data_IF_042934657151
#
_entry.id   IF_042934657151
#
_cell.length_a   1.000
_cell.length_b   1.000
_cell.length_c   1.000
_cell.angle_alpha   90.00
_cell.angle_beta   90.00
_cell.angle_gamma   90.00
#
_symmetry.space_group_name_H-M   'P 1'
#
loop_
_entity.id
_entity.type
_entity.pdbx_description
1 polymer ?
#
# COMPACT_ATOMS: atom_id res chain seq x y z
N UNK A 1 11.85 0.56 -15.07
CA UNK A 1 12.46 0.62 -14.24
C UNK A 1 12.88 -1.03 -14.28
N UNK A 2 14.45 -0.86 -13.70
CA UNK A 2 14.75 -2.24 -13.47
C UNK A 2 14.72 -2.34 -11.70
N UNK A 3 12.99 -3.13 -11.89
CA UNK A 3 12.54 -3.35 -10.62
C UNK A 3 12.27 -4.87 -10.66
N UNK A 4 13.12 -5.15 -8.98
CA UNK A 4 12.97 -7.30 -8.90
C UNK A 4 11.54 -7.46 -8.15
N UNK A 5 10.97 -6.55 -7.95
CA UNK A 5 9.65 -6.46 -6.93
C UNK A 5 8.98 -5.33 -6.99
N UNK A 6 7.68 -5.54 -6.91
CA UNK A 6 6.83 -4.01 -6.65
C UNK A 6 5.16 -4.39 -6.14
N UNK A 7 4.83 -3.58 -5.79
CA UNK A 7 3.18 -3.91 -5.44
C UNK A 7 2.68 -2.27 -5.26
N UNK A 8 1.38 -2.93 -5.65
CA UNK A 8 0.37 -1.29 -6.10
C UNK A 8 0.95 -0.57 -4.99
N UNK A 9 0.29 0.72 -4.73
CA UNK A 9 0.13 1.96 -3.73
C UNK A 9 -1.05 2.65 -3.54
N UNK A 10 -1.17 4.01 -4.18
CA UNK A 10 -2.07 4.68 -4.04
C UNK A 10 -3.59 4.14 -4.48
N UNK A 11 -4.55 4.83 -3.99
CA UNK A 11 -6.36 4.19 -4.28
C UNK A 11 -6.14 5.46 -5.90
N UNK A 12 -6.79 5.45 -6.22
CA UNK A 12 -7.73 6.51 -7.77
C UNK A 12 -8.89 6.57 -7.97
N UNK A 13 -9.28 7.29 -8.33
CA UNK A 13 -10.75 7.35 -9.23
C UNK A 13 -11.03 6.29 -10.42
N UNK A 14 -11.67 5.68 -9.80
CA UNK A 14 -12.59 4.34 -10.55
C UNK A 14 -14.01 4.41 -10.70
N UNK A 15 -14.36 4.81 -11.34
CA UNK A 15 -16.08 5.63 -10.97
C UNK A 15 -16.76 4.37 -11.73
N UNK A 16 -15.94 3.61 -12.94
CA UNK A 16 -16.87 2.38 -13.57
C UNK A 16 -16.07 1.11 -12.87
N UNK A 17 -15.31 1.15 -12.12
CA UNK A 17 -14.58 -0.42 -11.80
C UNK A 17 -13.41 -0.93 -12.80
N UNK A 18 -13.28 -0.36 -14.16
CA UNK A 18 -12.66 -0.86 -14.92
C UNK A 18 -10.89 -0.42 -14.98
N UNK A 19 -10.43 -0.10 -13.44
CA UNK A 19 -8.87 0.02 -13.46
C UNK A 19 -8.64 1.07 -14.85
N UNK A 20 -8.61 2.13 -14.47
CA UNK A 20 -8.48 3.57 -15.36
C UNK A 20 -6.83 3.73 -16.01
N UNK A 21 -6.41 3.03 -14.79
CA UNK A 21 -4.59 3.97 -13.94
C UNK A 21 -4.77 4.97 -14.36
N UNK A 22 -5.82 5.55 -13.46
CA UNK A 22 -6.12 7.40 -13.38
C UNK A 22 -4.89 7.89 -12.65
N UNK A 23 -5.46 8.94 -11.84
CA UNK A 23 -4.68 10.22 -10.96
C UNK A 23 -5.12 9.14 -9.85
N UNK A 24 -3.80 8.94 -9.04
CA UNK A 24 -4.26 8.23 -7.64
C UNK A 24 -4.73 9.80 -6.92
N UNK A 25 -5.23 9.29 -5.97
CA UNK A 25 -5.61 9.79 -4.64
C UNK A 25 -4.82 10.36 -3.77
N UNK A 26 -4.68 12.03 -3.27
CA UNK A 26 -3.58 12.20 -2.08
C UNK A 26 -2.29 12.19 -2.72
N UNK A 27 -1.62 12.43 -1.89
CA UNK A 27 0.06 12.74 -2.06
C UNK A 27 0.81 11.44 -3.12
N UNK A 28 1.49 12.41 -3.63
CA UNK A 28 2.07 11.17 -4.58
C UNK A 28 3.50 12.22 -4.68
N UNK A 29 4.73 11.67 -4.60
CA UNK A 29 5.95 12.04 -4.33
C UNK A 29 6.71 10.64 -5.29
N UNK A 30 7.80 11.27 -6.07
CA UNK A 30 8.78 10.15 -6.09
C UNK A 30 9.71 11.20 -6.59
N UNK A 31 11.36 10.26 -6.40
CA UNK A 31 12.57 10.78 -6.37
C UNK A 31 13.02 12.19 -6.18
N UNK A 32 11.89 12.60 -5.07
CA UNK A 32 12.43 13.91 -4.36
C UNK A 32 11.28 14.99 -5.24
N UNK A 33 10.49 14.62 -6.21
CA UNK A 33 9.80 15.69 -7.02
C UNK A 33 7.88 15.36 -6.74
N UNK A 34 7.44 16.43 -5.65
CA UNK A 34 5.68 16.22 -5.51
C UNK A 34 5.13 16.31 -6.83
N UNK A 35 4.78 15.33 -7.48
CA UNK A 35 3.49 15.43 -8.11
C UNK A 35 1.99 15.35 -8.44
N UNK A 36 1.65 15.14 -6.92
CA UNK A 36 0.54 15.59 -6.29
C UNK A 36 0.44 16.02 -4.94
N UNK A 37 -0.57 16.83 -4.05
CA UNK A 37 -0.16 17.66 -3.06
C UNK A 37 -1.03 16.14 -2.03
N UNK A 38 -1.10 16.50 -0.89
CA UNK A 38 -1.87 15.44 -0.08
C UNK A 38 -3.50 16.24 -0.13
N UNK A 39 -4.18 15.65 0.23
CA UNK A 39 -5.84 16.26 -0.15
C UNK A 39 -6.76 15.21 0.97
N UNK A 40 -6.35 14.40 1.42
CA UNK A 40 -7.39 13.46 2.21
C UNK A 40 -7.50 13.77 3.78
N UNK A 41 -8.02 14.63 4.70
CA UNK A 41 -8.26 14.93 6.09
C UNK A 41 -8.04 13.89 6.80
N UNK A 42 -7.40 13.21 7.53
CA UNK A 42 -6.90 11.76 8.27
C UNK A 42 -6.59 10.77 7.70
N UNK A 43 -6.07 10.62 6.11
CA UNK A 43 -4.96 10.10 5.95
C UNK A 43 -3.87 10.22 6.25
N UNK A 44 -2.55 9.15 5.75
CA UNK A 44 -1.64 9.22 6.37
C UNK A 44 -0.64 9.01 5.24
N UNK A 45 0.41 9.99 4.53
CA UNK A 45 1.37 10.38 4.03
C UNK A 45 2.21 9.05 4.35
N UNK A 46 2.91 8.28 3.53
CA UNK A 46 3.53 6.91 3.88
C UNK A 46 4.57 6.99 2.46
N UNK A 47 6.20 7.06 3.36
CA UNK A 47 7.00 7.52 2.27
C UNK A 47 8.05 7.13 2.97
N UNK A 48 9.18 7.28 1.91
CA UNK A 48 10.88 7.10 2.18
C UNK A 48 11.31 8.45 2.21
N UNK A 49 12.40 8.65 3.13
CA UNK A 49 13.48 9.57 3.36
C UNK A 49 14.58 9.07 2.49
N UNK A 50 15.85 10.10 2.27
CA UNK A 50 16.36 9.79 1.29
C UNK A 50 17.84 8.88 2.36
N UNK A 51 17.33 8.40 3.79
CA UNK A 51 18.31 7.21 4.20
C UNK A 51 17.41 6.10 4.36
N UNK A 52 15.98 6.10 3.61
CA UNK A 52 15.48 4.54 3.29
C UNK A 52 14.68 4.43 4.86
N UNK A 53 14.68 5.13 5.61
CA UNK A 53 13.40 5.12 6.44
C UNK A 53 12.04 5.48 6.49
N UNK A 54 10.88 4.23 6.75
CA UNK A 54 9.63 4.36 6.78
C UNK A 54 8.90 5.74 7.61
N UNK A 55 8.72 6.50 6.90
CA UNK A 55 7.72 7.68 7.61
C UNK A 55 6.37 7.37 7.15
N UNK A 56 5.76 7.66 8.31
CA UNK A 56 4.01 7.49 8.20
C UNK A 56 3.33 8.18 9.10
N UNK A 57 2.56 9.29 8.67
CA UNK A 57 1.91 10.53 9.42
C UNK A 57 1.51 11.52 8.86
N UNK A 58 0.99 12.56 9.46
CA UNK A 58 0.20 13.82 8.60
C UNK A 58 1.26 14.86 8.78
N UNK A 59 2.10 14.86 7.56
CA UNK A 59 3.20 15.73 6.96
C UNK A 59 2.74 17.46 7.32
N UNK A 60 2.91 18.41 7.35
CA UNK A 60 2.39 19.66 6.92
C UNK A 60 4.17 20.20 5.95
N UNK A 61 5.35 19.44 5.90
CA UNK A 61 6.52 19.44 5.58
C UNK A 61 6.65 18.21 5.04
N UNK A 62 7.00 17.87 3.94
CA UNK A 62 7.55 16.61 2.97
C UNK A 62 8.66 16.28 2.48
N UNK A 63 9.59 17.47 2.60
CA UNK A 63 11.01 17.79 1.92
C UNK A 63 11.65 16.82 2.27
N UNK A 64 11.69 16.01 3.29
CA UNK A 64 12.73 15.33 3.48
C UNK A 64 12.60 13.65 2.93
N UNK A 65 11.47 13.91 2.39
CA UNK A 65 11.03 12.38 1.77
C UNK A 65 11.33 12.02 0.47
N UNK A 66 12.11 11.50 -0.02
CA UNK A 66 12.15 10.88 -1.37
C UNK A 66 10.95 10.54 -2.72
N UNK A 67 10.59 9.74 -1.54
CA UNK A 67 8.75 8.93 -1.99
C UNK A 67 8.39 8.42 -0.90
N UNK A 68 6.75 8.66 -1.83
CA UNK A 68 5.75 8.29 -1.17
C UNK A 68 4.37 8.72 -1.69
N UNK A 69 3.19 7.95 -1.03
CA UNK A 69 1.88 8.28 -0.98
C UNK A 69 1.00 8.61 0.13
N UNK A 70 -0.23 8.63 -0.11
CA UNK A 70 -1.24 9.39 1.07
C UNK A 70 -2.40 8.01 0.73
N UNK A 71 -2.66 6.71 1.79
CA UNK A 71 -3.22 6.24 2.24
C UNK A 71 -3.96 5.68 3.93
N UNK A 72 -4.62 5.41 3.29
CA UNK A 72 -5.32 4.45 4.94
C UNK A 72 -6.35 3.16 5.44
N UNK A 73 -5.91 2.97 6.63
CA UNK A 73 -5.13 3.18 7.80
C UNK A 73 -4.31 3.09 7.90
N UNK A 74 -3.30 4.08 9.14
CA UNK A 74 -1.68 3.26 9.20
C UNK A 74 -2.13 1.91 10.39
N UNK A 75 -1.33 1.07 10.26
CA UNK A 75 -1.69 0.01 11.04
C UNK A 75 -0.66 -0.26 12.07
N UNK A 76 0.33 0.34 11.78
CA UNK A 76 1.67 0.61 12.98
C UNK A 76 2.56 1.77 13.17
N UNK A 77 2.37 2.49 14.13
CA UNK A 77 3.35 3.59 14.14
C UNK A 77 4.06 3.34 15.09
N UNK A 78 5.64 3.96 15.14
CA UNK A 78 6.44 3.73 16.05
C UNK A 78 6.23 2.50 17.08
N UNK A 79 5.99 1.33 16.62
CA UNK A 79 5.88 -0.53 17.54
C UNK A 79 4.23 -0.17 17.92
N UNK A 80 3.24 0.36 17.64
CA UNK A 80 2.31 0.69 18.28
C UNK A 80 1.29 0.33 17.34
N UNK A 81 0.42 -0.82 17.56
CA UNK A 81 -0.53 -1.46 16.60
C UNK A 81 -1.77 -0.88 16.54
N UNK A 82 -1.96 0.35 15.92
CA UNK A 82 -3.56 1.13 15.80
C UNK A 82 -4.74 0.54 15.81
N UNK A 83 -4.85 -0.49 15.03
CA UNK A 83 -5.81 -1.63 14.65
C UNK A 83 -6.07 -2.63 14.86
N UNK A 84 -5.80 -3.05 16.32
CA UNK A 84 -6.18 -3.94 17.27
C UNK A 84 -7.11 -3.75 18.34
N UNK A 85 -8.08 -4.45 17.83
CA UNK A 85 -9.49 -4.49 18.17
C UNK A 85 -10.66 -3.21 18.10
N UNK A 86 -9.78 -2.38 16.82
CA UNK A 86 -10.51 -1.38 15.97
C UNK A 86 -12.07 -1.66 15.06
N UNK A 87 -12.06 -3.34 15.21
CA UNK A 87 -13.48 -3.56 14.47
C UNK A 87 -13.65 -3.86 13.23
N UNK A 88 -12.79 -3.37 12.15
CA UNK A 88 -12.17 -3.30 10.79
C UNK A 88 -12.04 -4.85 10.23
N UNK A 89 -13.12 -5.18 10.29
CA UNK A 89 -13.03 -7.10 10.02
C UNK A 89 -13.75 -7.80 8.96
N UNK A 90 -14.13 -6.78 7.59
CA UNK A 90 -14.34 -6.84 6.62
C UNK A 90 -13.13 -7.49 6.24
N UNK A 91 -13.21 -8.73 5.53
CA UNK A 91 -12.47 -9.53 4.74
C UNK A 91 -12.26 -9.31 3.37
N UNK A 92 -11.10 -8.79 2.47
CA UNK A 92 -10.96 -8.12 1.68
C UNK A 92 -9.29 -8.68 0.62
N UNK A 93 -9.11 -8.70 -0.48
CA UNK A 93 -7.42 -8.63 -0.91
C UNK A 93 -7.34 -7.37 -0.42
N UNK A 94 -6.28 -7.06 0.31
CA UNK A 94 -4.66 -6.09 1.07
C UNK A 94 -3.79 -5.88 0.72
N UNK A 95 -3.58 -4.76 0.41
CA UNK A 95 -1.99 -4.47 0.54
C UNK A 95 -1.25 -3.67 1.44
N UNK A 96 -0.28 -3.89 1.45
CA UNK A 96 0.17 -3.02 2.72
C UNK A 96 1.93 -3.01 2.64
N UNK A 97 2.39 -2.03 3.36
CA UNK A 97 4.20 -1.74 3.50
C UNK A 97 4.24 -1.40 5.03
N UNK A 98 5.38 -2.07 5.46
CA UNK A 98 5.94 -1.87 6.94
C UNK A 98 7.61 -1.70 6.47
N UNK A 99 7.76 -1.04 7.48
CA UNK A 99 9.36 -1.06 8.11
C UNK A 99 9.72 -1.86 9.60
N UNK A 100 10.59 -2.67 10.00
CA UNK A 100 11.15 -3.12 11.35
C UNK A 100 12.29 -1.77 11.35
N UNK A 101 12.79 -1.46 13.00
CA UNK A 101 13.40 -0.75 13.58
C UNK A 101 14.83 -0.83 12.81
N UNK A 102 14.97 -2.31 12.49
CA UNK A 102 16.50 -2.53 11.99
C UNK A 102 16.52 -2.34 10.52
N UNK A 103 15.53 -1.56 9.70
CA UNK A 103 15.44 -1.06 8.23
C UNK A 103 14.91 -1.84 7.32
N UNK A 104 14.27 -3.20 7.76
CA UNK A 104 14.03 -4.38 7.06
C UNK A 104 12.74 -3.73 5.97
N UNK A 105 12.36 -3.89 5.10
CA UNK A 105 11.20 -3.51 4.36
C UNK A 105 10.23 -4.68 4.20
N UNK A 106 8.97 -4.52 4.42
CA UNK A 106 8.16 -5.57 4.41
C UNK A 106 7.23 -4.73 3.53
N UNK A 107 6.42 -6.30 2.16
CA UNK A 107 5.30 -5.77 1.30
C UNK A 107 4.48 -6.94 1.80
N UNK A 108 3.18 -6.62 2.11
CA UNK A 108 2.28 -7.86 2.13
C UNK A 108 1.23 -8.02 0.89
N UNK A 109 1.33 -8.48 0.57
CA UNK A 109 0.25 -8.62 -0.23
C UNK A 109 -0.85 -10.22 0.07
N UNK A 110 -2.33 -9.94 -0.06
CA UNK A 110 -3.14 -10.98 0.64
C UNK A 110 -4.08 -10.74 -0.80
N UNK A 111 -4.48 -11.87 -1.54
CA UNK A 111 -5.39 -12.43 -3.01
C UNK A 111 -6.75 -12.86 -1.71
N UNK A 112 -7.92 -12.33 -2.02
CA UNK A 112 -9.37 -12.76 -1.58
C UNK A 112 -10.65 -12.33 -2.47
N UNK A 113 -11.31 -12.29 -2.04
CA UNK A 113 -12.92 -13.02 -2.95
C UNK A 113 -12.69 -13.81 -4.08
N UNK A 114 -12.22 -15.03 -3.62
CA UNK A 114 -11.51 -16.06 -4.26
C UNK A 114 -11.90 -17.63 -3.32
N UNK A 115 -12.23 -18.37 -3.78
CA UNK A 115 -12.64 -19.69 -3.68
C UNK A 115 -11.39 -20.55 -2.42
N UNK A 116 -9.81 -19.92 -3.10
CA UNK A 116 -8.80 -20.28 -1.70
C UNK A 116 -8.35 -19.28 -1.23
N UNK A 117 -8.71 -17.75 -1.23
CA UNK A 117 -8.53 -17.26 -0.65
C UNK A 117 -9.83 -16.07 -0.78
N UNK A 118 -10.13 -16.03 0.97
CA UNK A 118 -11.43 -14.78 1.05
C UNK A 118 -10.29 -13.56 0.93
N UNK A 119 -9.37 -13.52 1.44
CA UNK A 119 -9.05 -11.86 1.77
C UNK A 119 -8.68 -12.31 3.10
N UNK A 120 -8.19 -10.82 3.77
CA UNK A 120 -8.04 -11.03 5.99
C UNK A 120 -8.80 -9.16 5.83
N UNK A 121 -9.27 -9.26 7.19
CA UNK A 121 -9.29 -7.92 7.52
C UNK A 121 -8.30 -6.87 7.56
N UNK A 122 -8.00 -5.76 7.98
CA UNK A 122 -7.35 -4.33 8.38
C UNK A 122 -7.06 -5.29 9.63
N UNK A 123 -7.29 -5.65 10.74
CA UNK A 123 -6.82 -5.82 11.71
C UNK A 123 -6.03 -6.80 11.57
N UNK A 124 -6.38 -8.13 10.87
CA UNK A 124 -5.35 -9.19 10.38
C UNK A 124 -4.18 -8.87 10.12
N UNK A 125 -4.18 -7.74 8.85
CA UNK A 125 -3.12 -7.30 8.45
C UNK A 125 -2.25 -6.68 9.30
N UNK A 126 -2.81 -6.04 10.23
CA UNK A 126 -1.79 -5.19 11.13
C UNK A 126 -0.95 -6.45 12.19
N UNK A 127 -2.10 -7.39 13.01
CA UNK A 127 -1.49 -8.68 13.62
C UNK A 127 0.02 -9.12 12.29
N UNK A 128 -0.42 -9.06 11.09
CA UNK A 128 0.47 -9.68 10.04
C UNK A 128 1.92 -9.14 10.66
N UNK A 129 1.60 -7.52 10.58
CA UNK A 129 3.11 -6.90 9.96
C UNK A 129 3.58 -6.77 11.48
N UNK A 130 3.04 -6.71 12.72
CA UNK A 130 3.29 -6.73 14.18
C UNK A 130 4.11 -8.35 14.40
N UNK A 131 3.63 -9.17 13.81
CA UNK A 131 4.22 -10.73 13.55
C UNK A 131 5.69 -10.81 13.13
N UNK A 132 5.66 -9.51 12.41
CA UNK A 132 7.41 -9.86 11.75
C UNK A 132 7.59 -8.58 12.07
N UNK A 133 7.50 -8.04 13.01
CA UNK A 133 8.42 -7.28 13.76
C UNK A 133 8.36 -5.69 13.15
N UNK A 134 7.14 -5.64 12.34
CA UNK A 134 7.09 -4.08 11.81
C UNK A 134 7.17 -2.87 13.07
N UNK A 135 7.78 -1.66 12.83
CA UNK A 135 7.69 -0.77 13.54
C UNK A 135 6.78 0.41 13.05
N UNK A 136 6.91 0.68 11.89
CA UNK A 136 5.93 1.26 11.07
C UNK A 136 5.33 0.47 9.74
N UNK A 137 3.89 0.70 9.55
CA UNK A 137 2.81 0.15 8.84
C UNK A 137 1.99 0.79 8.15
N UNK A 138 1.24 0.53 7.03
CA UNK A 138 0.46 1.23 6.72
C UNK A 138 -0.17 0.37 5.72
N UNK A 139 -1.27 0.41 5.30
CA UNK A 139 -2.24 -0.27 4.04
C UNK A 139 -2.09 0.81 2.98
N UNK A 140 -2.27 -0.34 2.08
CA UNK A 140 -2.01 0.45 0.63
C UNK A 140 -3.57 0.24 -0.01
N UNK A 141 -3.77 0.90 -1.19
CA UNK A 141 -5.16 0.42 -1.96
C UNK A 141 -5.04 -1.60 -2.12
N UNK A 142 -6.03 -1.72 -1.42
CA UNK A 142 -6.65 -3.52 -1.46
C UNK A 142 -7.73 -3.86 -2.36
N UNK A 143 -8.51 -4.61 -2.68
CA UNK A 143 -9.67 -5.01 -3.48
C UNK A 143 -9.04 -5.71 -4.47
N UNK A 144 -9.42 -5.04 -5.73
CA UNK A 144 -9.39 -5.27 -6.73
C UNK A 144 -7.77 -5.08 -7.20
N UNK A 145 -7.15 -4.02 -6.45
CA UNK A 145 -5.67 -3.46 -6.95
C UNK A 145 -4.29 -4.24 -6.25
N UNK A 146 -4.96 -4.86 -5.52
CA UNK A 146 -3.67 -5.81 -4.58
C UNK A 146 -3.09 -6.59 -5.61
N UNK A 147 -2.17 -6.40 -6.07
CA UNK A 147 -1.24 -7.17 -6.74
C UNK A 147 0.22 -6.98 -6.09
N UNK A 148 1.22 -8.70 -6.69
CA UNK A 148 3.03 -7.88 -6.65
C UNK A 148 3.05 -8.85 -7.68
N UNK A 149 4.30 -8.43 -8.27
CA UNK A 149 5.22 -8.58 -9.25
C UNK A 149 6.62 -9.07 -8.33
N UNK A 150 7.12 -10.01 -8.78
CA UNK A 150 8.44 -10.16 -9.01
C UNK A 150 9.75 -11.33 -9.87
N UNK A 151 10.42 -10.31 -10.37
CA UNK A 151 11.16 -10.76 -11.18
C UNK A 151 10.25 -10.41 -12.80
N UNK A 152 9.61 -9.41 -13.02
CA UNK A 152 8.11 -9.46 -14.24
C UNK A 152 7.59 -9.92 -14.07
N UNK A 153 7.05 -10.86 -12.91
CA UNK A 153 6.42 -12.31 -12.86
C UNK A 153 5.35 -11.90 -12.25
N UNK A 154 3.82 -11.57 -12.60
CA UNK A 154 2.74 -11.61 -11.16
C UNK A 154 2.45 -12.53 -10.48
N UNK A 155 3.34 -12.82 -8.99
CA UNK A 155 2.56 -14.21 -8.22
C UNK A 155 1.75 -14.01 -7.50
N UNK A 156 0.89 -13.02 -7.52
CA UNK A 156 -0.45 -12.73 -6.74
C UNK A 156 -1.68 -13.37 -7.74
N UNK A 157 -2.83 -13.45 -7.28
CA UNK A 157 -4.09 -13.76 -8.34
C UNK A 157 -5.10 -12.85 -8.10
N UNK A 158 -4.88 -11.34 -8.41
CA UNK A 158 -5.74 -10.52 -8.48
C UNK A 158 -7.37 -10.57 -9.17
N UNK A 159 -8.00 -10.60 -8.25
CA UNK A 159 -9.74 -10.58 -8.54
C UNK A 159 -9.85 -9.24 -9.02
N UNK A 160 -10.29 -9.12 -10.45
CA UNK A 160 -10.98 -8.03 -11.36
C UNK A 160 -12.81 -8.00 -11.26
N UNK A 161 -13.22 -6.80 -10.81
CA UNK A 161 -14.73 -7.21 -11.59
C UNK A 161 -14.75 -6.60 -12.99
N UNK A 162 -13.95 -6.30 -13.33
CA UNK A 162 -13.67 -5.76 -15.48
C UNK A 162 -13.35 -7.21 -15.92
N UNK A 163 -13.85 -7.31 -17.13
CA UNK A 163 -13.54 -8.15 -17.90
C UNK A 163 -11.95 -8.05 -18.34
N UNK A 164 -11.42 -7.65 -18.03
CA UNK A 164 -10.10 -7.43 -18.61
C UNK A 164 -8.99 -8.64 -17.75
N UNK A 165 -8.36 -9.36 -19.07
CA UNK A 165 -7.66 -10.62 -18.66
C UNK A 165 -5.88 -10.13 -18.74
N UNK A 166 -5.80 -8.54 -18.47
CA UNK A 166 -4.36 -8.39 -18.19
C UNK A 166 -4.97 -7.51 -16.49
N UNK A 167 -5.39 -7.62 -15.89
CA UNK A 167 -5.63 -7.36 -14.92
C UNK A 167 -6.44 -6.06 -14.75
N UNK A 168 -6.22 -5.10 -13.56
CA UNK A 168 -6.59 -3.91 -13.16
C UNK A 168 -5.17 -2.59 -13.73
N UNK A 169 -5.82 -1.91 -14.60
CA UNK A 169 -4.47 -0.30 -14.63
C UNK A 169 -4.20 0.02 -13.06
N UNK A 170 -2.95 0.43 -12.84
CA UNK A 170 -2.68 1.00 -11.27
C UNK A 170 -2.02 2.39 -11.99
N UNK A 171 -2.16 3.19 -10.80
CA UNK A 171 -1.16 4.83 -10.92
C UNK A 171 -0.35 4.63 -10.21
N UNK A 172 0.39 3.83 -9.71
CA UNK A 172 1.71 3.97 -9.10
C UNK A 172 1.90 2.51 -7.92
N UNK A 173 2.96 2.20 -7.73
CA UNK A 173 3.48 1.19 -7.13
C UNK A 173 4.51 1.36 -6.64
N UNK A 174 5.18 1.01 -5.00
CA UNK A 174 6.38 1.11 -4.49
C UNK A 174 7.08 -0.14 -5.40
N UNK A 175 8.35 0.51 -5.38
CA UNK A 175 9.72 -0.56 -6.29
C UNK A 175 10.95 -1.15 -5.81
N UNK A 176 11.10 -2.53 -5.46
CA UNK A 176 12.34 -2.69 -5.40
C UNK A 176 13.11 -3.02 -6.36
N UNK A 177 14.68 -2.18 -6.50
CA UNK A 177 15.77 -2.30 -7.20
C UNK A 177 16.93 -3.30 -6.69
#
# INVERSE_FOLDING_TARGET
>A
YDAILGINASGFADYEGNGTGGLPYGFLKSQGETLQPAVADGWKIIGFDEDDHLQIGEFTDTSNLRDGVEFHPALIINGQNLVAGSGLSDQQPRTAIGQAEDGTVMMLVVDGRQLHSFGISVERCGEIMESYGAYQASMLDGGSSSVMVYNGREITSPTTLSQNPEGRYLPDAFLVR
#
